data_IF_252780352601
#
_entry.id   IF_252780352601
#
_cell.length_a   1.000
_cell.length_b   1.000
_cell.length_c   1.000
_cell.angle_alpha   90.00
_cell.angle_beta   90.00
_cell.angle_gamma   90.00
#
_symmetry.space_group_name_H-M   'P 1'
#
loop_
_entity.id
_entity.type
_entity.pdbx_description
1 polymer ?
#
# COMPACT_ATOMS: atom_id res chain seq x y z
N UNK A 1 43.55 -12.99 -10.74
CA UNK A 1 41.89 -12.23 -10.98
C UNK A 1 41.28 -12.32 -9.71
N UNK A 2 40.69 -10.35 -9.55
CA UNK A 2 40.39 -10.74 -8.25
C UNK A 2 38.73 -10.89 -9.07
N UNK A 3 38.07 -11.39 -8.52
CA UNK A 3 36.82 -12.00 -8.92
C UNK A 3 35.63 -10.96 -7.86
N UNK A 4 35.63 -9.80 -8.36
CA UNK A 4 34.59 -8.89 -8.01
C UNK A 4 33.15 -9.31 -7.42
N UNK A 5 33.08 -9.80 -6.55
CA UNK A 5 31.89 -9.89 -5.71
C UNK A 5 31.30 -9.01 -5.60
N UNK A 6 30.30 -8.80 -6.61
CA UNK A 6 29.42 -7.83 -6.27
C UNK A 6 28.82 -8.07 -4.33
N UNK A 7 28.57 -7.93 -3.59
CA UNK A 7 28.09 -7.60 -2.35
C UNK A 7 26.41 -7.00 -2.57
N UNK A 8 25.62 -7.48 -3.02
CA UNK A 8 24.33 -6.79 -2.87
C UNK A 8 24.28 -6.29 -1.39
N UNK A 9 23.78 -4.99 -1.17
CA UNK A 9 23.65 -4.58 0.07
C UNK A 9 22.22 -3.90 -0.02
N UNK A 10 21.51 -4.47 1.11
CA UNK A 10 20.05 -4.24 1.01
C UNK A 10 20.45 -2.90 2.07
N UNK A 11 19.55 -1.97 1.26
CA UNK A 11 19.50 -0.81 2.66
C UNK A 11 17.76 -0.59 3.07
N UNK A 12 17.27 -0.73 4.26
CA UNK A 12 15.79 -1.00 4.51
C UNK A 12 15.73 0.54 5.43
N UNK A 13 14.50 1.47 4.42
CA UNK A 13 14.18 2.57 5.59
C UNK A 13 12.83 2.83 5.49
N UNK A 14 12.46 3.45 6.96
CA UNK A 14 10.98 3.70 6.46
C UNK A 14 10.33 5.32 7.04
N UNK A 15 9.34 5.61 6.13
CA UNK A 15 8.66 7.10 6.95
C UNK A 15 8.28 6.83 8.39
N UNK A 16 7.63 8.00 8.64
CA UNK A 16 6.84 7.90 9.98
C UNK A 16 5.88 7.34 10.35
N UNK A 17 4.85 7.88 9.03
CA UNK A 17 3.48 6.96 9.15
C UNK A 17 3.04 5.47 9.66
N UNK A 18 4.07 4.92 9.72
CA UNK A 18 4.13 2.92 10.10
C UNK A 18 5.63 3.05 10.13
N UNK A 19 6.49 3.26 11.57
CA UNK A 19 7.53 2.88 12.00
C UNK A 19 7.24 1.81 12.37
N UNK A 20 6.44 1.07 13.40
CA UNK A 20 6.43 -0.27 13.92
C UNK A 20 6.05 -1.27 12.88
N UNK A 21 5.37 -1.58 11.92
CA UNK A 21 5.52 -2.26 11.23
C UNK A 21 6.76 -2.08 9.90
N UNK A 22 7.63 -1.45 10.04
CA UNK A 22 9.16 -1.59 9.50
C UNK A 22 9.82 -1.84 10.24
N UNK A 23 9.60 -1.73 11.48
CA UNK A 23 10.78 -2.52 12.59
C UNK A 23 10.53 -4.02 12.67
N UNK A 24 9.40 -4.20 12.48
CA UNK A 24 8.49 -5.75 12.62
C UNK A 24 9.10 -6.42 10.90
N UNK A 25 8.97 -5.67 9.82
CA UNK A 25 9.53 -5.90 8.77
C UNK A 25 11.13 -6.32 8.76
N UNK A 26 11.75 -5.39 9.41
CA UNK A 26 13.40 -5.56 9.75
C UNK A 26 13.24 -6.62 10.61
N UNK A 27 12.90 -7.05 11.42
CA UNK A 27 13.37 -8.31 12.88
C UNK A 27 13.15 -9.62 11.85
N UNK A 28 11.61 -9.85 11.03
CA UNK A 28 11.91 -10.90 10.17
C UNK A 28 12.91 -11.08 9.36
N UNK A 29 13.23 -10.05 8.65
CA UNK A 29 14.48 -9.92 7.72
C UNK A 29 15.83 -10.57 8.52
N UNK A 30 15.73 -10.44 10.02
CA UNK A 30 17.55 -10.64 10.31
C UNK A 30 18.14 -9.29 10.35
N UNK A 31 17.19 -8.18 9.86
CA UNK A 31 18.20 -6.63 9.48
C UNK A 31 18.00 -5.90 10.75
N UNK A 32 17.86 -4.75 10.39
CA UNK A 32 17.54 -3.11 11.46
C UNK A 32 16.84 -2.40 10.14
N UNK A 33 16.29 -1.23 10.66
CA UNK A 33 16.24 -0.14 9.82
C UNK A 33 17.57 1.08 9.41
N UNK A 34 17.36 1.20 8.44
CA UNK A 34 19.14 2.17 8.46
C UNK A 34 18.65 3.45 8.96
N UNK A 35 19.40 4.04 9.25
CA UNK A 35 19.11 5.48 9.87
C UNK A 35 18.85 6.31 8.99
N UNK A 36 18.01 7.09 8.91
CA UNK A 36 17.30 8.29 8.41
C UNK A 36 16.59 9.31 9.08
N UNK A 37 17.55 10.52 9.06
CA UNK A 37 17.40 11.75 9.80
C UNK A 37 16.04 12.09 8.74
N UNK A 38 15.14 12.61 9.71
CA UNK A 38 13.51 13.10 9.43
C UNK A 38 13.08 14.77 10.24
N UNK A 39 13.74 15.33 9.34
CA UNK A 39 13.05 16.90 10.42
C UNK A 39 12.09 17.45 9.55
N UNK A 40 11.01 18.59 10.46
CA UNK A 40 10.25 19.44 9.29
C UNK A 40 11.01 20.38 9.72
N UNK A 41 10.64 21.75 8.38
CA UNK A 41 10.87 22.99 8.81
C UNK A 41 9.74 23.51 9.58
N UNK A 42 10.12 25.26 10.27
CA UNK A 42 8.83 25.37 10.83
C UNK A 42 7.79 26.26 9.49
N UNK A 43 7.57 26.05 8.35
CA UNK A 43 6.92 25.79 7.43
C UNK A 43 5.85 24.66 6.90
N UNK A 44 6.47 23.59 7.47
CA UNK A 44 5.83 22.04 7.17
C UNK A 44 6.59 21.56 5.75
N UNK A 45 7.75 22.05 5.49
CA UNK A 45 9.01 21.60 4.70
C UNK A 45 9.43 20.50 5.56
N UNK A 46 9.86 19.18 4.45
CA UNK A 46 10.46 17.87 4.75
C UNK A 46 11.58 18.27 4.44
N UNK A 47 13.15 17.77 5.69
CA UNK A 47 14.22 17.76 5.08
C UNK A 47 14.54 16.12 5.70
N UNK A 48 15.17 15.13 4.16
CA UNK A 48 15.29 14.14 4.71
C UNK A 48 16.93 13.92 4.27
N UNK A 49 17.26 13.23 4.65
CA UNK A 49 18.83 13.31 4.64
C UNK A 49 19.41 11.53 5.33
N UNK A 50 19.80 10.17 4.62
CA UNK A 50 20.09 9.32 4.98
C UNK A 50 21.65 9.30 5.86
N UNK A 51 21.69 8.65 6.96
CA UNK A 51 22.49 8.64 8.24
C UNK A 51 23.66 8.27 7.43
N UNK A 52 23.85 7.27 6.88
CA UNK A 52 25.22 6.20 6.24
C UNK A 52 24.92 6.42 4.83
N UNK A 53 25.90 5.94 4.13
CA UNK A 53 26.46 6.23 1.83
C UNK A 53 25.30 5.17 2.15
N UNK A 54 24.52 5.17 1.40
CA UNK A 54 23.57 3.77 0.41
C UNK A 54 23.86 3.97 -1.07
N UNK A 55 25.53 4.44 -1.45
CA UNK A 55 25.96 4.16 -2.98
C UNK A 55 25.76 2.70 -3.02
N UNK A 56 25.43 2.72 -4.68
CA UNK A 56 25.49 1.19 -5.52
C UNK A 56 24.67 0.33 -4.05
N UNK A 57 23.52 0.52 -2.97
CA UNK A 57 22.80 -0.25 -2.47
C UNK A 57 21.37 -0.56 -3.15
N UNK A 58 20.61 -1.64 -2.92
CA UNK A 58 18.99 -1.99 -3.03
C UNK A 58 18.71 -1.11 -1.84
N UNK A 59 17.83 -0.40 -1.80
CA UNK A 59 16.95 0.25 -0.89
C UNK A 59 15.37 0.32 -1.31
N UNK A 60 15.07 -0.13 -0.18
CA UNK A 60 13.30 -0.42 -0.07
C UNK A 60 12.78 0.49 1.29
N UNK A 61 12.17 1.17 0.94
CA UNK A 61 11.16 2.48 1.31
C UNK A 61 10.18 2.27 1.75
N UNK A 62 9.95 1.86 3.07
CA UNK A 62 8.37 1.25 3.45
C UNK A 62 7.99 2.74 3.98
N UNK A 63 6.68 3.04 3.40
CA UNK A 63 6.10 4.26 3.54
C UNK A 63 4.32 3.61 3.34
N UNK A 64 3.01 3.64 4.12
CA UNK A 64 2.10 3.62 4.18
C UNK A 64 1.44 5.25 3.79
N UNK A 65 0.72 4.95 2.95
CA UNK A 65 0.03 6.17 2.22
C UNK A 65 -1.41 6.62 3.26
N UNK A 66 -1.35 6.43 4.65
CA UNK A 66 -2.52 6.55 5.58
C UNK A 66 -2.31 7.83 5.84
N UNK A 67 -3.68 8.61 6.67
CA UNK A 67 -3.19 9.41 8.12
C UNK A 67 -3.27 9.17 9.13
N UNK A 68 -2.42 9.54 9.80
CA UNK A 68 -2.17 9.36 11.44
C UNK A 68 -2.34 11.25 11.85
N UNK A 69 -2.46 10.89 13.31
CA UNK A 69 -2.73 11.91 14.36
C UNK A 69 -1.90 13.25 13.61
N UNK A 70 -1.05 12.99 12.90
CA UNK A 70 0.28 14.04 12.80
C UNK A 70 0.66 14.38 10.95
N UNK A 71 0.18 13.02 10.65
CA UNK A 71 0.52 13.36 8.85
C UNK A 71 -1.01 13.04 7.87
N UNK A 72 -1.23 13.55 6.98
CA UNK A 72 -1.97 13.47 5.87
C UNK A 72 -1.65 12.10 4.78
N UNK A 73 -2.52 11.79 3.90
CA UNK A 73 -1.95 10.94 3.13
C UNK A 73 -1.07 11.41 2.25
N UNK A 74 -1.24 12.60 2.36
CA UNK A 74 -0.34 13.80 1.18
C UNK A 74 1.00 13.77 1.85
N UNK A 75 0.97 14.25 3.04
CA UNK A 75 2.01 14.32 3.63
C UNK A 75 3.24 12.99 3.32
N UNK A 76 2.07 12.15 4.00
CA UNK A 76 2.96 10.45 3.55
C UNK A 76 3.34 9.94 2.39
N UNK A 77 2.73 10.77 1.27
CA UNK A 77 3.12 10.28 -0.01
C UNK A 77 4.48 11.35 -0.55
N UNK A 78 3.93 12.49 0.00
CA UNK A 78 5.41 13.82 -0.30
C UNK A 78 6.62 13.12 0.35
N UNK A 79 6.68 12.76 1.84
CA UNK A 79 7.65 12.52 2.69
C UNK A 79 8.85 11.14 1.46
N UNK A 80 7.64 9.84 0.97
CA UNK A 80 8.26 8.92 0.98
C UNK A 80 8.81 9.54 -0.82
N UNK A 81 8.14 10.32 -1.44
CA UNK A 81 8.47 10.90 -2.49
C UNK A 81 10.17 11.87 -2.49
N UNK A 82 10.11 12.25 -1.39
CA UNK A 82 11.49 12.83 -1.17
C UNK A 82 12.22 12.08 -1.02
N UNK A 83 11.95 10.83 0.23
CA UNK A 83 13.07 9.88 0.21
C UNK A 83 13.51 9.14 -0.95
N UNK A 84 12.42 8.87 -1.60
CA UNK A 84 12.97 8.14 -3.00
C UNK A 84 14.19 9.38 -3.99
N UNK A 85 13.49 10.67 -3.49
CA UNK A 85 14.51 11.49 -4.53
C UNK A 85 15.92 11.38 -3.85
N UNK A 86 16.13 11.51 -2.65
CA UNK A 86 17.27 11.60 -1.73
C UNK A 86 18.06 10.57 -1.94
N UNK A 87 17.78 9.20 -1.95
CA UNK A 87 18.64 8.15 -2.47
C UNK A 87 18.61 7.96 -3.58
N UNK A 88 18.09 8.48 -4.98
CA UNK A 88 18.24 8.24 -6.44
C UNK A 88 19.53 9.39 -6.44
N UNK A 89 19.66 10.66 -6.10
CA UNK A 89 20.71 11.70 -5.76
C UNK A 89 22.12 11.13 -5.19
N UNK A 90 21.63 10.35 -3.73
CA UNK A 90 22.64 9.73 -3.26
C UNK A 90 23.22 8.10 -4.19
N UNK A 91 22.78 8.30 -5.17
CA UNK A 91 23.46 6.86 -6.16
C UNK A 91 23.21 5.50 -5.72
N UNK A 92 21.97 5.45 -5.31
CA UNK A 92 20.96 3.73 -5.08
C UNK A 92 21.50 3.27 -6.13
N UNK A 93 21.17 2.10 -6.58
CA UNK A 93 21.38 1.17 -7.69
C UNK A 93 20.10 0.31 -8.04
N UNK A 94 19.15 0.57 -6.93
CA UNK A 94 17.80 0.66 -7.00
C UNK A 94 17.19 1.13 -6.03
N UNK A 95 15.63 1.60 -6.58
CA UNK A 95 14.96 1.85 -5.21
C UNK A 95 13.46 1.51 -5.42
N UNK A 96 12.94 0.69 -4.66
CA UNK A 96 12.04 0.26 -4.28
C UNK A 96 10.49 0.86 -3.45
N UNK A 97 9.93 1.06 -3.85
CA UNK A 97 8.77 1.79 -2.90
C UNK A 97 7.79 0.80 -2.15
N UNK A 98 7.70 0.25 -0.63
CA UNK A 98 7.05 -0.46 -0.23
C UNK A 98 6.17 0.42 0.23
N UNK A 99 4.40 0.68 -0.35
CA UNK A 99 4.09 1.31 0.29
C UNK A 99 2.47 -0.03 0.55
N UNK A 100 2.53 -0.67 1.88
CA UNK A 100 1.41 -1.58 2.32
C UNK A 100 0.27 -0.86 2.05
N UNK A 101 -0.28 0.05 2.42
CA UNK A 101 -1.23 1.03 2.41
C UNK A 101 -1.06 1.81 0.81
N UNK A 102 -1.57 1.65 -0.36
CA UNK A 102 -1.72 2.66 -1.43
C UNK A 102 -3.04 3.61 -1.74
N UNK A 103 -2.40 4.55 -1.03
CA UNK A 103 -3.34 5.95 -1.17
C UNK A 103 -3.84 6.39 -2.59
N UNK A 104 -5.09 6.95 -2.13
CA UNK A 104 -5.49 7.20 -3.41
C UNK A 104 -5.98 6.47 -4.55
N UNK A 105 -5.61 4.96 -4.27
CA UNK A 105 -6.17 3.61 -4.84
C UNK A 105 -7.81 3.98 -5.50
N UNK A 106 -8.72 4.74 -4.18
CA UNK A 106 -10.28 4.69 -5.37
C UNK A 106 -10.43 5.33 -6.34
N UNK A 107 -9.46 6.34 -6.72
CA UNK A 107 -9.63 7.36 -7.45
C UNK A 107 -8.11 6.72 -8.80
N UNK A 108 -9.08 5.32 -9.20
CA UNK A 108 -8.34 4.44 -10.45
C UNK A 108 -9.42 4.87 -11.53
N UNK A 109 -9.78 5.60 -11.76
CA UNK A 109 -10.66 5.65 -12.95
C UNK A 109 -11.46 7.11 -12.80
N UNK A 110 -11.89 7.77 -13.88
CA UNK A 110 -12.65 8.75 -13.61
C UNK A 110 -14.20 8.60 -13.96
N UNK A 111 -14.75 8.88 -12.71
CA UNK A 111 -16.57 8.14 -12.53
C UNK A 111 -17.01 9.16 -13.50
N UNK A 112 -16.64 10.36 -13.34
CA UNK A 112 -17.21 11.67 -14.37
C UNK A 112 -16.50 11.82 -14.78
N UNK A 113 -16.59 12.74 -16.12
CA UNK A 113 -16.22 13.87 -16.52
C UNK A 113 -15.14 14.78 -16.26
N UNK A 114 -13.84 15.37 -16.38
CA UNK A 114 -12.98 15.83 -15.67
C UNK A 114 -12.47 15.79 -14.48
N UNK A 115 -12.68 14.74 -14.28
CA UNK A 115 -12.03 13.83 -13.20
C UNK A 115 -10.58 13.86 -12.95
N UNK A 116 -9.57 14.23 -12.02
CA UNK A 116 -8.18 12.69 -12.19
C UNK A 116 -8.42 11.45 -12.03
N UNK A 117 -7.26 11.00 -12.49
CA UNK A 117 -6.66 9.78 -12.04
C UNK A 117 -5.69 9.28 -11.21
N UNK A 118 -6.02 10.04 -9.93
CA UNK A 118 -4.95 10.23 -8.66
C UNK A 118 -3.96 9.42 -8.67
N UNK A 119 -4.93 7.75 -8.28
CA UNK A 119 -3.87 6.36 -8.16
C UNK A 119 -2.32 6.58 -9.39
N UNK A 120 -3.38 6.85 -10.50
CA UNK A 120 -2.08 6.74 -11.72
C UNK A 120 -0.98 7.66 -11.63
N UNK A 121 -1.76 9.55 -11.11
CA UNK A 121 -0.93 10.53 -10.94
C UNK A 121 0.43 10.31 -9.76
N UNK A 122 0.16 9.34 -8.74
CA UNK A 122 1.21 8.76 -7.87
C UNK A 122 2.26 8.06 -8.29
N UNK A 123 1.42 7.16 -9.30
CA UNK A 123 2.24 5.96 -9.68
C UNK A 123 3.45 6.70 -10.74
N UNK A 124 3.24 8.04 -11.09
CA UNK A 124 3.75 8.71 -12.45
C UNK A 124 4.89 9.57 -11.21
N UNK A 125 4.48 9.98 -10.11
CA UNK A 125 5.43 10.88 -9.22
C UNK A 125 6.20 9.69 -8.52
N UNK A 126 6.07 8.40 -8.41
CA UNK A 126 7.09 7.90 -7.83
C UNK A 126 8.24 7.34 -9.09
N UNK A 127 7.99 6.87 -10.24
CA UNK A 127 8.18 7.17 -10.90
C UNK A 127 9.33 8.07 -11.87
N UNK A 128 8.73 9.12 -11.61
CA UNK A 128 9.47 10.70 -11.97
C UNK A 128 10.49 10.53 -10.89
N UNK A 129 10.08 10.37 -9.29
CA UNK A 129 11.10 10.73 -8.32
C UNK A 129 12.57 9.56 -8.12
N UNK A 130 11.87 8.39 -8.75
CA UNK A 130 13.60 7.48 -9.45
C UNK A 130 12.97 6.31 -8.84
N UNK A 131 12.03 5.18 -8.35
CA UNK A 131 11.31 4.43 -8.03
C UNK A 131 11.50 3.45 -9.30
N UNK A 132 12.06 1.68 -8.79
CA UNK A 132 12.30 1.18 -9.72
C UNK A 132 11.22 -0.23 -10.08
N UNK A 133 10.45 -0.36 -8.85
CA UNK A 133 9.91 -1.24 -8.23
C UNK A 133 8.57 -0.58 -7.16
N UNK A 134 7.62 -0.70 -7.16
CA UNK A 134 6.31 -0.56 -6.14
C UNK A 134 6.03 -2.13 -5.32
N UNK A 135 5.60 -2.18 -4.22
CA UNK A 135 5.10 -3.46 -3.54
C UNK A 135 4.57 -2.47 -2.64
N UNK A 136 2.69 -3.03 -3.00
CA UNK A 136 1.65 -3.08 -2.04
C UNK A 136 0.96 -4.40 -1.98
N UNK A 137 -0.23 -4.17 -0.85
CA UNK A 137 -0.97 -5.23 -0.07
C UNK A 137 -2.31 -4.71 -0.57
N UNK A 138 -3.18 -5.40 -1.09
CA UNK A 138 -4.74 -5.38 -1.66
C UNK A 138 -4.69 -4.28 -2.03
N UNK A 139 -4.14 -3.88 -3.47
CA UNK A 139 -4.73 -2.97 -4.01
C UNK A 139 -6.16 -2.56 -3.72
N UNK A 140 -6.72 -1.49 -4.02
CA UNK A 140 -8.40 -1.17 -4.44
C UNK A 140 -8.53 -1.85 -5.30
N UNK A 141 -7.94 -1.92 -6.81
CA UNK A 141 -8.21 -2.58 -7.78
C UNK A 141 -6.90 -2.95 -8.48
N UNK A 142 -6.73 -4.22 -8.94
CA UNK A 142 -5.81 -4.98 -9.32
C UNK A 142 -5.26 -4.06 -10.85
N UNK A 143 -5.88 -3.29 -11.34
CA UNK A 143 -5.35 -2.66 -12.66
C UNK A 143 -4.68 -1.40 -12.15
N UNK A 144 -4.17 -1.38 -10.70
CA UNK A 144 -3.54 -0.23 -10.53
C UNK A 144 -1.91 -0.92 -10.47
N UNK A 145 -1.76 -1.79 -11.20
CA UNK A 145 -0.47 -2.53 -11.15
C UNK A 145 -0.10 -2.14 -12.93
N UNK A 146 -0.85 -1.73 -13.76
CA UNK A 146 -0.56 -1.10 -14.74
C UNK A 146 -0.26 0.41 -15.39
N UNK A 147 -0.63 0.82 -14.16
CA UNK A 147 -0.27 2.34 -14.18
C UNK A 147 0.60 3.08 -13.67
N UNK A 148 2.34 2.08 -13.17
CA UNK A 148 3.51 2.11 -13.09
C UNK A 148 4.02 1.50 -14.47
N UNK A 149 5.23 2.60 -15.30
CA UNK A 149 5.94 1.82 -16.08
C UNK A 149 7.54 0.91 -15.24
N UNK A 150 7.04 -0.15 -14.70
CA UNK A 150 7.81 -0.82 -13.98
C UNK A 150 7.00 -2.65 -13.21
N UNK A 151 7.98 -2.97 -12.47
CA UNK A 151 7.52 -4.52 -11.71
C UNK A 151 6.72 -3.64 -10.58
N UNK A 152 5.72 -4.18 -10.21
CA UNK A 152 4.54 -3.95 -9.24
C UNK A 152 4.30 -5.57 -8.55
N UNK A 153 4.36 -5.79 -7.29
CA UNK A 153 4.39 -6.68 -6.34
C UNK A 153 3.33 -6.36 -5.53
N UNK A 154 1.92 -6.65 -6.21
CA UNK A 154 0.58 -6.51 -5.54
C UNK A 154 0.33 -8.04 -4.74
N UNK A 155 0.42 -7.87 -3.18
CA UNK A 155 0.46 -8.96 -2.39
C UNK A 155 -0.93 -8.68 -2.30
N UNK A 156 -1.56 -9.94 -1.49
CA UNK A 156 -2.94 -9.98 -0.74
C UNK A 156 -2.32 -10.48 0.67
N UNK A 157 -3.24 -10.01 1.76
CA UNK A 157 -3.07 -10.83 3.14
C UNK A 157 -4.42 -11.95 3.18
N UNK A 158 -5.18 -12.27 2.36
CA UNK A 158 -5.91 -12.96 2.03
C UNK A 158 -5.79 -14.27 2.52
N UNK A 159 -4.64 -15.12 2.62
CA UNK A 159 -3.79 -15.94 2.99
C UNK A 159 -4.01 -15.92 4.63
N UNK A 160 -3.12 -15.12 5.15
CA UNK A 160 -3.15 -15.06 6.39
C UNK A 160 -4.22 -14.81 7.20
N UNK A 161 -5.58 -14.05 6.64
CA UNK A 161 -6.59 -13.67 7.44
C UNK A 161 -7.38 -14.91 6.86
N UNK A 162 -7.42 -15.70 5.92
CA UNK A 162 -7.65 -17.08 6.06
C UNK A 162 -7.66 -18.16 6.88
N UNK A 163 -6.29 -17.73 7.08
CA UNK A 163 -5.86 -19.13 8.30
C UNK A 163 -6.11 -18.88 9.87
N UNK A 164 -6.17 -17.32 9.87
CA UNK A 164 -6.47 -17.23 11.31
C UNK A 164 -7.92 -17.00 11.78
N UNK A 165 -9.02 -16.91 10.87
CA UNK A 165 -10.49 -17.08 10.73
C UNK A 165 -10.19 -18.71 10.60
N UNK A 166 -10.04 -19.81 9.72
CA UNK A 166 -10.32 -21.05 9.77
C UNK A 166 -10.25 -21.57 11.72
N UNK A 167 -8.37 -20.99 12.28
CA UNK A 167 -8.18 -21.53 13.45
C UNK A 167 -9.10 -20.78 14.52
N UNK A 168 -9.74 -20.01 14.65
CA UNK A 168 -10.31 -19.19 16.05
C UNK A 168 -11.96 -18.82 14.74
N UNK A 169 -12.41 -18.99 14.20
CA UNK A 169 -13.78 -19.43 13.90
C UNK A 169 -14.66 -20.84 14.03
N UNK A 170 -15.69 -20.40 14.11
CA UNK A 170 -16.80 -21.76 14.25
C UNK A 170 -17.00 -22.31 12.62
N UNK A 171 -17.83 -23.42 12.16
CA UNK A 171 -17.73 -24.24 11.46
C UNK A 171 -19.02 -23.06 10.62
N UNK A 172 -19.56 -22.58 11.04
CA UNK A 172 -20.63 -22.10 10.55
C UNK A 172 -20.51 -20.48 10.38
N UNK A 173 -20.43 -20.34 9.14
CA UNK A 173 -19.71 -19.02 8.88
C UNK A 173 -20.50 -18.44 7.64
N UNK A 174 -21.07 -17.28 7.51
CA UNK A 174 -21.29 -16.55 6.34
C UNK A 174 -20.42 -15.32 6.09
N UNK A 175 -19.44 -15.21 4.78
CA UNK A 175 -18.81 -14.43 4.67
C UNK A 175 -19.88 -13.09 3.65
N UNK A 176 -19.81 -11.57 4.37
CA UNK A 176 -20.76 -11.03 3.65
C UNK A 176 -19.86 -9.76 3.05
N UNK A 177 -20.40 -9.67 1.80
CA UNK A 177 -19.69 -8.43 0.87
C UNK A 177 -20.58 -7.26 1.37
N UNK A 178 -20.28 -6.35 1.71
CA UNK A 178 -20.76 -5.05 2.40
C UNK A 178 -21.45 -4.54 1.20
N UNK A 179 -20.96 -4.74 -0.27
CA UNK A 179 -21.77 -3.95 -1.48
C UNK A 179 -21.12 -4.85 -2.88
N UNK A 180 -21.54 -4.52 -4.06
CA UNK A 180 -21.49 -4.61 -5.05
C UNK A 180 -19.84 -5.37 -5.29
N UNK A 181 -19.05 -3.91 -5.29
CA UNK A 181 -17.93 -3.87 -5.59
C UNK A 181 -17.00 -4.88 -5.22
N UNK A 182 -17.05 -5.87 -4.05
CA UNK A 182 -15.93 -6.60 -3.41
C UNK A 182 -16.66 -8.00 -3.47
N UNK A 183 -18.16 -8.12 -3.82
CA UNK A 183 -18.52 -9.40 -4.27
C UNK A 183 -17.75 -10.70 -4.74
N UNK A 184 -16.54 -10.34 -5.74
CA UNK A 184 -15.61 -11.32 -6.12
C UNK A 184 -14.55 -11.47 -5.03
N UNK A 185 -14.08 -10.76 -3.98
CA UNK A 185 -13.18 -11.06 -3.07
C UNK A 185 -13.67 -11.51 -1.96
N UNK A 186 -15.26 -10.98 -1.71
CA UNK A 186 -16.03 -12.09 -0.46
C UNK A 186 -15.92 -13.82 -0.97
N UNK A 187 -16.84 -13.74 -2.02
CA UNK A 187 -16.84 -15.34 -2.63
C UNK A 187 -15.58 -15.98 -2.74
N UNK A 188 -13.94 -15.29 -3.00
CA UNK A 188 -13.02 -15.87 -2.95
C UNK A 188 -12.81 -16.32 -1.06
N UNK A 189 -12.75 -15.70 -0.32
CA UNK A 189 -12.90 -15.84 1.30
C UNK A 189 -14.06 -17.06 1.56
N UNK A 190 -15.13 -16.76 1.21
CA UNK A 190 -16.32 -17.98 1.57
C UNK A 190 -15.87 -19.25 0.77
N UNK A 191 -14.89 -19.36 -0.47
CA UNK A 191 -14.66 -20.50 -0.88
C UNK A 191 -13.37 -21.05 -0.41
N UNK A 192 -12.83 -20.60 0.50
CA UNK A 192 -11.36 -20.52 1.27
C UNK A 192 -11.52 -21.37 2.46
N UNK A 193 -12.74 -20.81 3.14
CA UNK A 193 -13.36 -20.68 4.81
C UNK A 193 -14.36 -22.67 4.25
N UNK A 194 -14.93 -22.21 3.29
CA UNK A 194 -16.32 -23.46 2.82
C UNK A 194 -17.30 -22.69 3.80
N UNK A 195 -17.41 -21.19 3.40
CA UNK A 195 -18.56 -20.82 3.95
C UNK A 195 -19.90 -20.62 2.55
N UNK A 196 -20.75 -19.77 3.28
CA UNK A 196 -21.89 -19.15 2.92
C UNK A 196 -21.54 -18.16 2.26
N UNK A 197 -22.23 -17.37 1.18
CA UNK A 197 -21.68 -15.99 0.81
C UNK A 197 -22.94 -15.15 0.84
N UNK A 198 -23.14 -13.99 1.77
CA UNK A 198 -24.14 -12.99 1.14
C UNK A 198 -23.72 -11.33 0.97
N UNK A 199 -24.61 -10.99 0.60
CA UNK A 199 -24.35 -9.80 -0.02
C UNK A 199 -25.30 -8.43 0.15
N UNK A 200 -24.65 -7.05 1.14
CA UNK A 200 -25.73 -6.02 0.88
C UNK A 200 -25.64 -5.34 -0.14
N UNK A 201 -26.99 -5.38 -0.56
CA UNK A 201 -27.46 -4.61 -1.77
C UNK A 201 -27.79 -3.05 -1.43
N UNK A 202 -26.88 -2.37 -1.87
CA UNK A 202 -27.01 -0.38 -1.59
C UNK A 202 -27.56 -0.07 -2.52
N UNK A 203 -28.65 0.82 -2.60
CA UNK A 203 -28.85 1.59 -3.58
C UNK A 203 -28.48 3.15 -3.72
N UNK A 204 -27.75 3.43 -4.29
CA UNK A 204 -27.39 5.11 -3.84
C UNK A 204 -28.29 6.20 -4.38
N UNK A 205 -29.12 6.94 -3.24
CA UNK A 205 -29.95 8.28 -3.81
C UNK A 205 -29.19 9.06 -4.65
N UNK A 206 -29.97 9.50 -5.51
CA UNK A 206 -29.41 10.33 -6.79
C UNK A 206 -29.23 12.01 -6.02
N UNK A 207 -28.45 12.49 -5.32
CA UNK A 207 -28.27 13.94 -4.84
C UNK A 207 -27.33 14.32 -3.39
N UNK A 208 -27.08 13.12 -2.49
CA UNK A 208 -26.31 13.63 -1.75
C UNK A 208 -25.46 12.58 -1.57
N UNK A 209 -24.23 13.35 -1.73
CA UNK A 209 -22.93 12.62 -0.99
C UNK A 209 -23.16 12.40 -0.27
N UNK A 210 -22.30 10.32 0.29
CA UNK A 210 -22.07 9.68 1.52
C UNK A 210 -23.58 9.30 2.12
N UNK A 211 -24.80 9.67 1.74
CA UNK A 211 -26.10 8.96 1.94
C UNK A 211 -26.07 7.46 1.65
N UNK A 212 -26.03 6.78 2.05
CA UNK A 212 -26.11 5.38 1.30
C UNK A 212 -26.69 4.44 2.73
N UNK A 213 -28.40 4.31 2.51
CA UNK A 213 -28.93 3.56 2.77
C UNK A 213 -29.17 1.37 2.40
N UNK A 214 -28.85 1.09 3.28
CA UNK A 214 -28.58 -0.87 3.12
C UNK A 214 -30.34 -1.02 3.56
N UNK A 215 -30.77 -1.79 2.35
CA UNK A 215 -31.81 -2.26 1.89
C UNK A 215 -32.07 -3.58 2.44
N UNK A 216 -31.24 -4.42 1.20
CA UNK A 216 -31.66 -6.29 1.40
C UNK A 216 -30.14 -6.58 1.55
N UNK A 217 -30.14 -8.02 2.24
CA UNK A 217 -29.22 -8.69 2.18
C UNK A 217 -29.43 -9.64 1.02
N UNK A 218 -28.77 -10.23 0.41
CA UNK A 218 -29.04 -11.44 -0.56
C UNK A 218 -28.24 -12.10 -0.29
N UNK A 219 -28.31 -13.38 0.40
CA UNK A 219 -28.29 -14.45 0.63
C UNK A 219 -28.68 -14.77 2.50
N UNK A 220 -28.54 -16.22 2.85
CA UNK A 220 -29.19 -16.45 3.98
C UNK A 220 -27.92 -16.31 5.19
N UNK A 221 -28.55 -15.43 6.24
CA UNK A 221 -27.46 -15.45 7.08
C UNK A 221 -28.23 -15.83 8.50
N UNK A 222 -27.83 -17.39 8.66
CA UNK A 222 -28.09 -17.97 10.07
C UNK A 222 -27.17 -17.37 11.25
#
# INVERSE_FOLDING_TARGET
MVELVTKKRLVLVAGRANHDLAEEVAEVLGTRLDPVSMSEFANGELHCRFGDSIRGADVFIIGSHCSTGELSVNDAIMEQLIMVDAAKRASAKRISVVAPFYGYGRQDRKAEGREPITAKLVADLFETAGAKRIISVDLHSGQIQGFFDGPVDHLTAMPVLVEWMAANLGEDLVVVSPDAGRVKVAERYANQLGADLAIVHKRHVKGAKNAVEAKDVVGEVT
#
